data_IF_319004799061
#
_entry.id   IF_319004799061
#
_cell.length_a   1.000
_cell.length_b   1.000
_cell.length_c   1.000
_cell.angle_alpha   90.00
_cell.angle_beta   90.00
_cell.angle_gamma   90.00
#
_symmetry.space_group_name_H-M   'P 1'
#
loop_
_entity.id
_entity.type
_entity.pdbx_description
1 polymer ?
#
# COMPACT_ATOMS: atom_id res chain seq x y z
N UNK A 1 -26.35 -9.35 17.37
CA UNK A 1 -24.66 -10.07 17.46
C UNK A 1 -24.52 -8.52 18.67
N UNK A 2 -23.59 -8.76 18.94
CA UNK A 2 -22.53 -7.67 19.77
C UNK A 2 -21.44 -6.73 18.71
N UNK A 3 -21.68 -5.44 18.91
CA UNK A 3 -21.23 -4.56 17.87
C UNK A 3 -19.42 -4.22 18.66
N UNK A 4 -18.84 -3.47 17.73
CA UNK A 4 -17.42 -3.21 18.58
C UNK A 4 -17.36 -1.93 19.55
N UNK A 5 -17.01 -2.00 21.05
CA UNK A 5 -16.74 -1.36 21.89
C UNK A 5 -16.55 0.03 21.38
N UNK A 6 -17.43 0.96 21.59
CA UNK A 6 -16.93 2.89 21.09
C UNK A 6 -15.77 3.02 21.98
N UNK A 7 -15.18 2.37 22.66
CA UNK A 7 -13.47 2.79 23.11
C UNK A 7 -12.56 2.49 22.17
N UNK A 8 -13.11 1.10 21.31
CA UNK A 8 -12.07 0.55 20.88
C UNK A 8 -12.48 1.57 19.32
N UNK A 9 -13.62 1.61 18.98
CA UNK A 9 -13.90 2.81 17.65
C UNK A 9 -12.87 4.17 18.02
N UNK A 10 -13.20 4.71 19.12
CA UNK A 10 -13.18 6.16 19.32
C UNK A 10 -10.85 5.70 19.45
N UNK A 11 -10.65 4.69 19.68
CA UNK A 11 -9.16 4.48 19.81
C UNK A 11 -8.71 3.95 18.44
N UNK A 12 -9.81 3.71 16.87
CA UNK A 12 -8.83 2.93 15.80
C UNK A 12 -9.41 4.46 14.65
N UNK A 13 -10.60 5.18 15.22
CA UNK A 13 -11.48 6.09 14.15
C UNK A 13 -10.75 7.48 14.60
N UNK A 14 -10.71 7.53 15.79
CA UNK A 14 -11.13 9.25 16.41
C UNK A 14 -12.13 9.52 16.21
N UNK A 15 -13.44 8.54 15.88
CA UNK A 15 -14.89 8.89 16.28
C UNK A 15 -15.94 7.85 16.44
N UNK A 16 -16.97 7.77 16.51
CA UNK A 16 -17.83 6.49 16.98
C UNK A 16 -19.09 6.54 16.50
N UNK A 17 -19.17 7.68 15.64
CA UNK A 17 -20.73 7.99 14.79
C UNK A 17 -21.01 7.01 13.47
N UNK A 18 -19.95 7.58 12.69
CA UNK A 18 -19.61 7.06 11.31
C UNK A 18 -19.13 5.58 11.27
N UNK A 19 -18.00 5.38 12.40
CA UNK A 19 -17.51 3.99 12.02
C UNK A 19 -18.76 2.81 12.97
N UNK A 20 -19.38 3.66 13.84
CA UNK A 20 -20.64 2.50 14.50
C UNK A 20 -21.51 2.43 13.54
N UNK A 21 -21.84 3.17 12.36
CA UNK A 21 -22.51 3.13 11.59
C UNK A 21 -22.51 1.96 10.53
N UNK A 22 -20.84 2.05 10.03
CA UNK A 22 -20.58 1.33 9.40
C UNK A 22 -20.66 -0.61 9.87
N UNK A 23 -19.95 -0.77 11.23
CA UNK A 23 -20.25 -1.76 11.67
C UNK A 23 -21.71 -1.97 11.90
N UNK A 24 -22.50 -1.59 12.25
CA UNK A 24 -24.20 -1.99 12.32
C UNK A 24 -24.32 -2.59 10.94
N UNK A 25 -23.90 -1.64 9.41
CA UNK A 25 -24.31 -2.25 8.74
C UNK A 25 -23.86 -3.54 8.43
N UNK A 26 -22.83 -3.96 8.87
CA UNK A 26 -21.80 -5.36 8.43
C UNK A 26 -22.20 -6.06 9.60
N UNK A 27 -22.78 -5.78 10.43
CA UNK A 27 -23.51 -6.99 11.42
C UNK A 27 -25.04 -7.37 10.44
N UNK A 28 -25.77 -6.55 10.11
CA UNK A 28 -27.30 -6.37 9.97
C UNK A 28 -27.14 -7.33 8.38
N UNK A 29 -26.13 -6.68 7.56
CA UNK A 29 -25.92 -7.55 6.49
C UNK A 29 -25.04 -9.30 6.73
N UNK A 30 -24.32 -9.52 7.45
CA UNK A 30 -23.88 -10.34 7.43
C UNK A 30 -25.15 -11.18 8.63
N UNK A 31 -25.78 -10.97 8.93
CA UNK A 31 -26.90 -12.29 9.84
C UNK A 31 -27.71 -12.33 8.65
N UNK A 32 -28.28 -11.43 7.64
CA UNK A 32 -28.90 -11.40 6.56
C UNK A 32 -28.78 -12.54 5.64
N UNK A 33 -27.69 -12.38 5.53
CA UNK A 33 -27.31 -13.42 4.59
C UNK A 33 -26.61 -14.71 4.80
N UNK A 34 -26.19 -14.57 5.76
CA UNK A 34 -25.02 -15.99 6.67
C UNK A 34 -26.50 -16.66 7.65
N UNK A 35 -27.37 -15.86 8.24
CA UNK A 35 -28.54 -16.62 8.80
C UNK A 35 -27.62 -17.23 10.28
N UNK A 36 -26.80 -16.20 10.49
CA UNK A 36 -26.02 -16.69 12.01
C UNK A 36 -26.40 -14.90 12.54
N UNK A 37 -26.40 -15.52 14.41
CA UNK A 37 -26.43 -14.13 15.12
C UNK A 37 -25.02 -14.03 15.76
N UNK A 38 -23.94 -14.73 15.65
CA UNK A 38 -22.52 -14.04 16.12
C UNK A 38 -21.14 -13.73 15.07
N UNK A 39 -20.91 -13.12 15.26
CA UNK A 39 -20.04 -12.83 14.18
C UNK A 39 -19.08 -12.02 15.31
N UNK A 40 -18.00 -11.94 14.82
CA UNK A 40 -16.22 -11.20 14.90
C UNK A 40 -16.01 -9.92 13.47
N UNK A 41 -15.83 -9.22 14.13
CA UNK A 41 -15.26 -7.56 13.91
C UNK A 41 -13.68 -7.34 13.26
N UNK A 42 -13.29 -7.10 12.03
CA UNK A 42 -11.48 -6.84 11.69
C UNK A 42 -12.02 -5.41 10.87
N UNK A 43 -10.63 -5.08 11.07
CA UNK A 43 -10.37 -3.88 10.24
C UNK A 43 -9.02 -4.14 9.43
N UNK A 44 -8.81 -3.60 8.18
CA UNK A 44 -7.16 -3.47 7.67
C UNK A 44 -7.25 -1.60 6.90
N UNK A 45 -6.34 -1.30 6.65
CA UNK A 45 -6.42 0.30 6.11
C UNK A 45 -5.87 -0.06 5.21
N UNK A 46 -5.83 1.19 4.24
CA UNK A 46 -5.32 1.12 2.94
C UNK A 46 -3.98 1.70 3.38
N UNK A 47 -2.89 2.06 2.75
CA UNK A 47 -1.88 2.69 2.89
C UNK A 47 -0.98 3.62 1.97
N UNK A 48 -0.34 4.58 2.74
CA UNK A 48 0.41 5.98 1.37
C UNK A 48 1.84 5.30 1.49
N UNK A 49 2.61 5.53 1.06
CA UNK A 49 4.19 5.94 0.23
C UNK A 49 3.93 6.90 0.79
N UNK A 50 5.31 7.19 1.40
CA UNK A 50 5.54 8.52 1.93
C UNK A 50 6.75 9.34 0.80
N UNK A 51 7.87 8.32 1.15
CA UNK A 51 9.00 8.20 0.75
C UNK A 51 9.77 7.08 0.40
N UNK A 52 10.79 6.85 -0.40
CA UNK A 52 11.42 5.13 -0.82
C UNK A 52 10.76 4.61 -2.15
N UNK A 53 10.48 5.51 -2.98
CA UNK A 53 10.01 4.64 -4.35
C UNK A 53 10.96 3.58 -4.69
N UNK A 54 10.17 2.60 -5.09
CA UNK A 54 10.79 1.39 -6.06
C UNK A 54 11.96 0.67 -5.51
N UNK A 55 12.20 1.35 -3.89
CA UNK A 55 13.26 0.20 -3.41
C UNK A 55 13.46 -0.62 -2.74
N UNK A 56 12.00 -1.05 -2.11
CA UNK A 56 11.82 -2.55 -1.59
C UNK A 56 11.81 -3.54 -2.37
N UNK A 57 12.08 -3.93 -3.64
CA UNK A 57 12.14 -4.79 -4.61
C UNK A 57 13.71 -5.22 -4.45
N UNK A 58 14.74 -3.85 -4.16
CA UNK A 58 16.20 -4.22 -4.12
C UNK A 58 17.05 -4.32 -2.67
N UNK A 59 16.08 -4.42 -2.07
CA UNK A 59 16.61 -4.47 -0.23
C UNK A 59 16.50 -3.08 0.54
N UNK A 60 15.96 -1.90 -0.12
CA UNK A 60 16.12 -0.61 0.05
C UNK A 60 15.20 0.04 1.21
N UNK A 61 15.17 0.92 1.61
CA UNK A 61 14.01 1.50 2.80
C UNK A 61 13.02 2.50 2.06
N UNK A 62 12.19 2.51 2.61
CA UNK A 62 10.68 2.77 2.77
C UNK A 62 10.07 3.73 3.93
N UNK A 63 9.27 4.86 4.05
CA UNK A 63 8.53 5.01 4.97
C UNK A 63 7.31 5.26 4.31
N UNK A 64 6.59 4.39 4.91
CA UNK A 64 5.25 4.47 4.58
C UNK A 64 4.12 4.17 5.90
N UNK A 65 2.74 4.29 5.58
CA UNK A 65 2.05 4.45 6.36
C UNK A 65 0.46 3.97 6.24
N UNK A 66 -0.06 3.57 6.86
CA UNK A 66 -1.73 3.21 6.84
C UNK A 66 -2.50 4.73 6.77
N UNK A 67 -3.35 4.41 6.12
CA UNK A 67 -4.53 5.92 5.97
C UNK A 67 -5.48 5.54 6.58
N UNK A 68 -6.64 7.08 6.50
CA UNK A 68 -7.80 6.15 7.18
C UNK A 68 -8.36 5.87 6.12
N UNK A 69 -8.44 4.91 5.32
CA UNK A 69 -9.64 4.37 4.66
C UNK A 69 -8.93 2.72 4.40
N UNK A 70 -10.63 1.93 5.03
CA UNK A 70 -10.27 0.66 5.01
C UNK A 70 -10.94 -0.17 4.74
N UNK A 71 -10.97 -1.53 4.68
CA UNK A 71 -11.45 -2.57 4.08
C UNK A 71 -12.25 -3.16 5.86
N UNK A 72 -13.46 -2.77 6.14
CA UNK A 72 -14.05 -3.91 7.56
C UNK A 72 -14.59 -5.30 7.28
N UNK A 73 -14.74 -5.89 7.97
CA UNK A 73 -15.43 -7.74 8.07
C UNK A 73 -16.23 -7.94 8.97
N UNK A 74 -17.11 -8.60 9.21
CA UNK A 74 -17.79 -9.25 10.11
C UNK A 74 -17.70 -11.05 9.42
N UNK A 75 -17.02 -11.41 10.36
CA UNK A 75 -16.83 -12.85 10.00
C UNK A 75 -17.16 -13.98 10.99
N UNK A 76 -17.28 -14.94 10.97
CA UNK A 76 -17.43 -16.25 11.68
C UNK A 76 -17.22 -17.54 11.26
N UNK A 77 -16.50 -18.63 11.53
CA UNK A 77 -16.26 -19.76 11.42
C UNK A 77 -17.49 -20.50 10.92
N UNK A 78 -17.49 -21.58 9.73
CA UNK A 78 -18.67 -22.11 9.33
C UNK A 78 -18.22 -23.55 9.69
N UNK A 79 -17.66 -24.34 10.79
CA UNK A 79 -17.20 -25.65 10.54
C UNK A 79 -17.66 -26.12 9.02
N UNK A 80 -16.80 -25.85 8.01
CA UNK A 80 -16.65 -26.61 6.80
C UNK A 80 -15.24 -26.21 6.34
N UNK A 81 -14.77 -26.43 4.58
CA UNK A 81 -13.75 -26.26 4.74
C UNK A 81 -14.04 -25.17 3.45
N UNK A 82 -15.14 -24.61 3.81
CA UNK A 82 -15.28 -23.87 2.40
C UNK A 82 -15.63 -22.32 2.96
N UNK A 83 -14.70 -21.31 2.56
CA UNK A 83 -14.59 -19.77 2.57
C UNK A 83 -15.64 -19.30 1.76
N UNK A 84 -16.17 -18.05 2.28
CA UNK A 84 -17.53 -17.74 1.97
C UNK A 84 -17.70 -15.76 2.10
N UNK A 85 -16.97 -15.25 0.74
CA UNK A 85 -17.21 -13.73 1.00
C UNK A 85 -18.15 -13.19 -0.09
N UNK A 86 -19.31 -12.22 1.15
CA UNK A 86 -20.12 -11.29 0.40
C UNK A 86 -19.12 -9.79 0.57
N UNK A 87 -18.56 -9.02 -0.93
CA UNK A 87 -18.40 -8.00 -0.33
C UNK A 87 -19.65 -6.84 -0.81
N UNK A 88 -19.88 -5.91 -0.24
CA UNK A 88 -20.35 -4.72 -0.57
C UNK A 88 -20.70 -3.78 -2.02
N UNK A 89 -21.74 -4.17 -2.42
CA UNK A 89 -21.46 -3.46 -3.90
C UNK A 89 -21.27 -4.52 -4.78
N UNK A 90 -21.22 -5.81 -4.51
CA UNK A 90 -20.69 -6.68 -5.54
C UNK A 90 -21.64 -7.73 -5.74
N UNK A 91 -22.13 -8.30 -6.78
CA UNK A 91 -23.04 -9.39 -6.99
C UNK A 91 -22.68 -10.66 -6.78
N UNK A 92 -21.38 -10.74 -7.07
CA UNK A 92 -20.96 -12.24 -6.79
C UNK A 92 -19.91 -13.03 -5.60
N UNK A 93 -20.64 -13.86 -4.98
CA UNK A 93 -20.30 -14.46 -4.02
C UNK A 93 -18.44 -14.91 -4.38
N UNK A 94 -17.42 -14.95 -3.29
CA UNK A 94 -16.67 -15.35 -3.04
C UNK A 94 -16.43 -16.21 -3.01
N UNK A 95 -16.04 -17.72 -3.04
CA UNK A 95 -16.14 -19.04 -2.78
C UNK A 95 -14.82 -19.74 -2.80
N UNK A 96 -14.37 -20.26 -1.91
CA UNK A 96 -13.10 -20.88 -1.77
C UNK A 96 -13.10 -22.35 -1.09
N UNK A 97 -12.80 -23.44 -2.01
CA UNK A 97 -12.51 -24.75 -1.44
C UNK A 97 -11.44 -25.01 -0.68
N UNK A 98 -11.34 -25.23 0.18
CA UNK A 98 -9.41 -25.32 1.20
C UNK A 98 -9.46 -27.07 0.90
N UNK A 99 -10.20 -27.74 0.51
CA UNK A 99 -9.51 -29.05 -0.31
C UNK A 99 -9.15 -29.11 -2.20
N UNK A 100 -9.20 -27.76 -2.11
CA UNK A 100 -8.93 -27.76 -3.58
C UNK A 100 -7.82 -26.80 -4.26
N UNK A 101 -7.34 -26.20 -3.11
CA UNK A 101 -6.13 -25.26 -3.28
C UNK A 101 -5.29 -25.27 -4.37
N UNK A 102 -5.62 -24.61 -5.78
CA UNK A 102 -4.25 -24.93 -6.81
C UNK A 102 -4.71 -23.94 -7.32
N UNK A 103 -3.40 -22.65 -8.36
CA UNK A 103 -3.86 -21.97 -8.99
C UNK A 103 -4.56 -22.27 -10.36
N UNK A 104 -4.73 -23.59 -10.67
CA UNK A 104 -5.25 -24.48 -11.82
C UNK A 104 -6.73 -24.21 -11.61
N UNK A 105 -7.20 -24.14 -10.24
CA UNK A 105 -8.77 -24.31 -9.90
C UNK A 105 -9.15 -22.53 -9.68
N UNK A 106 -8.32 -21.94 -9.30
CA UNK A 106 -8.65 -20.51 -9.15
C UNK A 106 -7.55 -19.43 -10.13
N UNK A 107 -8.21 -19.29 -11.22
CA UNK A 107 -7.32 -18.33 -12.30
C UNK A 107 -7.31 -17.30 -12.14
N UNK A 108 -8.55 -16.16 -11.69
CA UNK A 108 -8.44 -15.19 -11.65
C UNK A 108 -9.18 -13.93 -10.74
N UNK A 109 -9.00 -13.21 -10.36
CA UNK A 109 -10.01 -12.39 -9.95
C UNK A 109 -9.91 -12.68 -8.18
N UNK A 110 -10.37 -12.41 -7.06
CA UNK A 110 -10.40 -12.21 -5.65
C UNK A 110 -10.63 -13.86 -5.27
N UNK A 111 -11.50 -14.36 -6.01
CA UNK A 111 -11.54 -15.79 -5.49
C UNK A 111 -9.73 -16.71 -5.93
N UNK A 112 -9.03 -16.48 -6.73
CA UNK A 112 -8.35 -16.91 -7.06
C UNK A 112 -6.89 -15.94 -5.52
N UNK A 113 -6.72 -15.21 -5.27
CA UNK A 113 -6.42 -14.33 -4.54
C UNK A 113 -6.55 -14.92 -2.73
N UNK A 114 -7.87 -14.96 -2.38
CA UNK A 114 -7.89 -15.46 -1.48
C UNK A 114 -7.54 -17.32 -1.64
N UNK A 115 -7.33 -17.75 -2.38
CA UNK A 115 -7.02 -19.08 -2.54
C UNK A 115 -5.51 -19.21 -2.24
N UNK A 116 -4.81 -18.28 -2.87
CA UNK A 116 -3.40 -18.04 -2.64
C UNK A 116 -2.86 -17.33 -1.40
N UNK A 117 -4.00 -16.70 -0.78
CA UNK A 117 -3.43 -16.22 0.85
C UNK A 117 -3.65 -17.82 2.00
N UNK A 118 -4.88 -18.34 1.21
CA UNK A 118 -4.85 -19.72 2.10
C UNK A 118 -3.71 -20.86 1.70
N UNK A 119 -3.34 -20.97 0.51
CA UNK A 119 -2.15 -21.97 0.34
C UNK A 119 -0.95 -21.37 0.34
N UNK A 120 -0.34 -20.12 0.86
CA UNK A 120 0.57 -19.41 1.20
C UNK A 120 0.38 -19.47 2.64
N UNK A 121 -0.68 -19.50 3.66
CA UNK A 121 -0.39 -19.29 5.04
C UNK A 121 -0.05 -21.11 5.12
N UNK A 122 -0.81 -22.10 4.86
CA UNK A 122 -0.73 -23.22 4.81
C UNK A 122 1.19 -23.80 5.07
N UNK A 123 1.80 -22.94 4.13
CA UNK A 123 2.87 -23.29 3.28
C UNK A 123 3.89 -22.91 4.53
N UNK A 124 3.79 -21.66 5.42
CA UNK A 124 3.92 -21.43 6.42
C UNK A 124 3.74 -21.34 7.76
N UNK A 125 3.10 -22.88 7.77
CA UNK A 125 2.84 -23.64 9.23
C UNK A 125 1.15 -22.76 9.78
N UNK A 126 1.14 -22.36 8.91
CA UNK A 126 -0.33 -21.74 9.83
C UNK A 126 -1.58 -22.58 9.38
N UNK A 127 -2.77 -22.42 10.34
CA UNK A 127 -4.03 -23.31 10.14
C UNK A 127 -5.03 -22.61 9.17
N UNK A 128 -5.64 -23.17 8.34
CA UNK A 128 -6.70 -22.42 7.64
C UNK A 128 -7.48 -23.39 7.92
N UNK A 129 -9.77 -22.57 7.80
CA UNK A 129 -10.05 -23.25 8.33
C UNK A 129 -11.56 -22.50 7.40
N UNK A 130 -12.91 -23.09 6.84
CA UNK A 130 -13.95 -22.33 6.26
C UNK A 130 -14.63 -21.18 7.01
N UNK A 131 -14.83 -20.27 6.70
CA UNK A 131 -15.78 -19.10 7.39
C UNK A 131 -16.45 -18.84 6.55
N UNK A 132 -17.77 -17.57 7.34
CA UNK A 132 -18.43 -16.77 6.10
C UNK A 132 -18.19 -15.15 6.70
N UNK A 133 -17.77 -14.57 5.63
CA UNK A 133 -17.46 -12.96 5.88
C UNK A 133 -18.25 -12.15 5.35
N UNK A 134 -18.99 -11.37 5.78
CA UNK A 134 -19.46 -9.96 4.89
C UNK A 134 -18.44 -8.52 4.82
N UNK A 135 -17.95 -8.20 3.72
CA UNK A 135 -17.02 -7.06 3.76
C UNK A 135 -17.38 -6.09 2.97
N UNK A 136 -17.11 -4.61 3.82
CA UNK A 136 -17.03 -3.14 2.80
C UNK A 136 -15.86 -2.41 3.14
N UNK A 137 -15.73 -1.74 1.95
CA UNK A 137 -14.60 -1.00 1.72
C UNK A 137 -14.67 0.32 1.14
N UNK A 138 -14.12 0.92 1.81
CA UNK A 138 -14.00 2.43 1.66
C UNK A 138 -12.35 2.89 0.73
N UNK A 139 -11.16 2.14 0.61
CA UNK A 139 -10.03 2.09 -0.11
C UNK A 139 -10.92 1.99 -1.49
N UNK A 140 -9.98 2.89 -1.39
CA UNK A 140 -10.83 3.71 -3.30
C UNK A 140 -9.57 2.53 -4.24
N UNK A 141 -10.82 1.92 -5.30
CA UNK A 141 -9.71 1.07 -5.88
C UNK A 141 -9.09 1.53 -7.01
N UNK A 142 -7.96 1.21 -7.64
CA UNK A 142 -7.11 2.01 -8.79
C UNK A 142 -6.46 3.74 -8.35
N UNK A 143 -6.65 4.29 -6.97
CA UNK A 143 -6.14 5.32 -6.41
C UNK A 143 -4.88 5.04 -5.66
N UNK A 144 -4.21 3.90 -5.69
CA UNK A 144 -2.76 3.92 -5.62
C UNK A 144 -2.44 3.56 -3.59
N UNK A 145 -3.65 3.36 -3.55
CA UNK A 145 -3.90 3.51 -1.99
C UNK A 145 -4.02 1.75 -1.47
N UNK A 146 -3.43 0.70 -2.43
CA UNK A 146 -3.59 -0.56 -2.11
C UNK A 146 -4.69 -1.22 -1.68
N UNK A 147 -5.82 -0.91 -1.84
CA UNK A 147 -6.92 -1.99 -2.11
C UNK A 147 -6.96 -3.36 -1.73
N UNK A 148 -6.23 -4.01 -2.43
CA UNK A 148 -5.56 -5.85 -2.60
C UNK A 148 -5.04 -5.65 -1.24
N UNK A 149 -3.83 -5.30 -0.84
CA UNK A 149 -3.76 -5.42 0.18
C UNK A 149 -3.97 -5.13 1.45
N UNK A 150 -5.14 -3.96 1.92
CA UNK A 150 -6.07 -3.76 2.77
C UNK A 150 -7.17 -5.25 2.92
N UNK A 151 -7.65 -5.38 1.47
CA UNK A 151 -8.13 -7.01 1.66
C UNK A 151 -7.74 -7.98 1.99
N UNK A 152 -6.33 -8.34 1.76
CA UNK A 152 -5.57 -9.34 2.28
C UNK A 152 -5.09 -9.60 3.34
N UNK A 153 -4.81 -8.58 4.04
CA UNK A 153 -4.76 -7.79 5.86
C UNK A 153 -5.59 -7.81 5.98
N UNK A 154 -6.72 -7.87 5.94
CA UNK A 154 -8.44 -8.31 6.58
C UNK A 154 -8.42 -9.86 6.38
N UNK A 155 -8.42 -10.02 5.25
CA UNK A 155 -8.07 -11.67 5.68
C UNK A 155 -7.27 -12.77 6.63
N UNK A 156 -6.02 -11.95 6.81
CA UNK A 156 -4.85 -12.59 7.34
C UNK A 156 -5.20 -11.91 8.86
N UNK A 157 -5.86 -11.25 9.51
CA UNK A 157 -6.27 -10.85 9.96
C UNK A 157 -7.62 -12.05 10.75
N UNK A 158 -8.36 -12.22 10.18
CA UNK A 158 -9.34 -13.05 10.26
C UNK A 158 -9.12 -14.88 10.66
N UNK A 159 -8.37 -15.55 9.61
CA UNK A 159 -7.89 -16.72 10.02
C UNK A 159 -6.54 -16.23 11.03
N UNK A 160 -5.80 -15.15 11.15
CA UNK A 160 -5.35 -15.15 12.49
C UNK A 160 -6.19 -15.47 14.21
N UNK A 161 -6.95 -15.24 13.90
CA UNK A 161 -7.50 -14.39 15.26
C UNK A 161 -8.07 -16.33 15.53
N UNK A 162 -9.10 -16.43 14.57
CA UNK A 162 -9.78 -17.98 14.03
C UNK A 162 -9.46 -19.04 14.61
N UNK A 163 -7.84 -19.65 13.57
CA UNK A 163 -7.33 -20.25 13.51
C UNK A 163 -5.77 -20.89 14.02
N UNK A 164 -5.21 -19.23 14.05
CA UNK A 164 -3.72 -19.31 14.90
C UNK A 164 -3.57 -18.60 16.13
N UNK A 165 -4.96 -18.51 17.22
CA UNK A 165 -4.64 -17.76 18.17
C UNK A 165 -4.43 -16.55 18.24
N UNK A 166 -4.24 -15.72 17.30
CA UNK A 166 -3.53 -14.60 16.60
C UNK A 166 -1.86 -14.24 17.17
N UNK A 167 -0.98 -15.42 16.50
CA UNK A 167 0.59 -15.91 16.83
C UNK A 167 0.98 -15.22 15.49
N UNK A 168 0.53 -14.97 14.36
CA UNK A 168 0.96 -14.49 12.56
C UNK A 168 1.48 -12.98 13.29
N UNK A 169 2.74 -13.03 12.85
CA UNK A 169 3.27 -11.85 12.93
C UNK A 169 3.06 -10.65 11.16
N UNK A 170 3.22 -9.61 12.08
CA UNK A 170 3.38 -9.02 10.46
C UNK A 170 4.15 -9.28 9.27
N UNK A 171 5.41 -9.79 9.39
CA UNK A 171 6.13 -10.65 8.53
C UNK A 171 5.22 -11.69 7.80
N UNK A 172 4.78 -12.42 8.64
CA UNK A 172 3.89 -13.40 7.99
C UNK A 172 2.68 -13.30 7.30
N UNK A 173 2.02 -12.48 7.88
CA UNK A 173 0.57 -11.54 6.85
C UNK A 173 1.31 -10.70 5.75
N UNK A 174 2.25 -10.11 5.70
CA UNK A 174 3.29 -9.31 4.24
C UNK A 174 3.64 -11.25 3.27
N UNK A 175 3.98 -12.14 3.80
CA UNK A 175 4.59 -13.34 2.72
C UNK A 175 3.32 -13.97 2.32
N UNK A 176 2.19 -14.11 3.25
CA UNK A 176 0.95 -14.61 2.58
C UNK A 176 0.31 -13.92 1.70
N UNK A 177 -0.02 -12.66 1.62
CA UNK A 177 -0.46 -11.64 0.81
C UNK A 177 0.33 -11.56 -0.74
N UNK A 178 1.97 -11.11 -0.42
CA UNK A 178 2.47 -11.19 -1.55
C UNK A 178 2.71 -12.70 -2.27
N UNK A 179 2.79 -13.89 -1.88
CA UNK A 179 2.70 -15.19 -2.24
C UNK A 179 1.35 -15.23 -3.06
N UNK A 180 0.09 -14.68 -2.73
CA UNK A 180 -1.26 -14.95 -3.15
C UNK A 180 -0.96 -14.08 -4.46
N UNK A 181 -0.07 -12.46 -4.64
CA UNK A 181 -0.60 -11.45 -5.33
C UNK A 181 0.79 -12.43 -6.42
N UNK A 182 1.74 -12.64 -6.02
CA UNK A 182 2.88 -13.23 -7.17
C UNK A 182 2.44 -14.94 -7.58
N UNK A 183 1.91 -15.53 -7.23
CA UNK A 183 1.72 -16.99 -7.22
C UNK A 183 0.45 -16.76 -8.05
N UNK A 184 -0.71 -16.52 -7.36
CA UNK A 184 -1.72 -16.46 -8.19
C UNK A 184 -2.70 -15.55 -8.88
N UNK A 185 -2.04 -14.21 -8.92
CA UNK A 185 -2.32 -13.18 -9.80
C UNK A 185 -1.13 -12.80 -10.63
N UNK A 186 -0.36 -13.84 -10.78
CA UNK A 186 0.99 -13.26 -11.70
C UNK A 186 1.69 -12.00 -11.74
N UNK A 187 1.43 -10.82 -10.60
CA UNK A 187 1.75 -9.92 -10.45
C UNK A 187 2.88 -9.86 -9.38
N UNK A 188 4.12 -9.32 -9.98
CA UNK A 188 5.70 -9.34 -9.07
C UNK A 188 5.49 -8.34 -8.25
N UNK A 189 4.91 -8.43 -7.19
CA UNK A 189 5.20 -7.04 -5.77
C UNK A 189 5.95 -7.39 -5.01
N UNK A 190 6.71 -6.56 -3.83
CA UNK A 190 6.76 -5.90 -2.94
C UNK A 190 5.99 -6.72 -1.97
N UNK A 191 7.24 -6.58 -0.45
CA UNK A 191 5.74 -6.66 1.27
C UNK A 191 5.57 -5.23 1.47
N UNK A 192 5.99 -4.27 0.72
CA UNK A 192 5.91 -2.86 1.21
C UNK A 192 3.96 -2.87 1.76
N UNK A 193 3.47 -3.14 1.15
CA UNK A 193 1.88 -2.70 0.67
C UNK A 193 1.18 -3.27 1.86
N UNK A 194 1.80 -4.61 1.34
CA UNK A 194 0.99 -5.61 2.72
C UNK A 194 1.99 -5.01 4.39
N UNK A 195 3.06 -4.59 4.60
CA UNK A 195 3.29 -4.65 5.70
C UNK A 195 2.45 -3.39 6.09
N UNK A 196 2.75 -2.18 4.99
CA UNK A 196 2.43 -0.85 5.78
C UNK A 196 0.71 -1.05 6.09
N UNK A 197 -0.16 -1.95 5.39
CA UNK A 197 -1.67 -1.85 5.83
C UNK A 197 -1.78 -3.03 7.04
N UNK A 198 -0.57 -3.86 7.67
CA UNK A 198 -0.49 -5.13 8.62
C UNK A 198 -0.33 -3.83 9.86
N UNK A 199 1.00 -2.56 9.55
CA UNK A 199 1.65 -2.60 11.01
C UNK A 199 0.74 -1.07 11.63
N UNK A 200 0.34 -0.27 10.91
CA UNK A 200 -0.52 0.68 11.28
C UNK A 200 0.82 1.64 11.44
N UNK A 201 0.63 3.11 11.49
CA UNK A 201 0.67 4.27 11.63
C UNK A 201 2.16 4.63 10.37
N UNK A 202 3.03 5.69 10.75
CA UNK A 202 4.07 5.64 9.31
C UNK A 202 4.54 4.54 10.23
N UNK A 203 5.18 4.48 9.59
CA UNK A 203 6.59 3.07 9.45
C UNK A 203 8.01 3.51 8.26
N UNK A 204 8.68 3.51 9.28
CA UNK A 204 10.73 2.62 8.50
C UNK A 204 10.51 1.61 8.37
N UNK A 205 10.59 0.91 6.89
CA UNK A 205 11.39 -0.41 6.89
C UNK A 205 12.19 -0.51 5.82
N UNK A 206 12.67 -1.36 6.49
CA UNK A 206 13.80 -1.91 5.78
C UNK A 206 13.66 -3.39 5.23
N UNK A 207 14.50 -3.56 4.11
CA UNK A 207 13.92 -4.75 3.26
C UNK A 207 14.95 -5.01 2.67
N UNK A 208 16.01 -5.33 3.57
CA UNK A 208 17.66 -6.17 3.73
C UNK A 208 17.10 -6.98 3.53
N UNK A 209 16.28 -7.47 4.34
CA UNK A 209 16.38 -8.90 4.57
C UNK A 209 14.91 -9.28 4.55
N UNK A 210 14.86 -10.27 3.66
CA UNK A 210 13.33 -10.85 2.79
C UNK A 210 12.17 -11.20 3.82
N UNK A 211 13.64 -12.26 4.36
CA UNK A 211 12.92 -13.37 5.54
C UNK A 211 12.41 -13.14 7.04
N UNK A 212 13.24 -11.80 7.45
CA UNK A 212 12.86 -11.39 8.48
C UNK A 212 12.83 -9.67 8.42
N UNK A 213 11.77 -8.94 7.85
CA UNK A 213 11.98 -7.65 7.57
C UNK A 213 11.69 -7.00 8.76
N UNK A 214 12.55 -5.88 8.98
CA UNK A 214 12.76 -5.23 10.13
C UNK A 214 12.38 -3.36 9.81
N UNK A 215 11.42 -3.19 10.96
CA UNK A 215 10.63 -2.30 10.59
C UNK A 215 10.72 -1.80 12.36
N UNK A 216 10.77 0.05 12.58
CA UNK A 216 10.47 0.58 13.43
C UNK A 216 9.41 2.15 13.00
N UNK A 217 8.20 2.29 14.18
CA UNK A 217 6.98 3.20 13.65
C UNK A 217 8.04 4.50 14.19
N UNK A 218 7.26 5.63 13.71
CA UNK A 218 7.59 7.12 13.51
C UNK A 218 6.95 7.55 14.24
N UNK A 219 7.11 8.34 15.22
CA UNK A 219 6.16 9.41 15.76
C UNK A 219 5.81 10.67 14.87
N UNK A 220 5.23 10.14 14.29
CA UNK A 220 5.25 11.56 12.79
C UNK A 220 3.46 11.43 12.38
N UNK A 221 3.25 12.72 12.30
CA UNK A 221 1.65 13.14 11.23
C UNK A 221 1.49 14.07 10.50
N UNK A 222 0.97 14.48 9.69
CA UNK A 222 1.59 15.24 8.60
C UNK A 222 0.34 16.61 9.43
N UNK A 223 -0.36 16.46 10.31
CA UNK A 223 -1.11 17.16 11.11
C UNK A 223 -0.63 18.05 12.26
N UNK A 224 0.51 17.41 12.92
CA UNK A 224 1.57 17.92 13.97
C UNK A 224 2.29 18.76 13.28
N UNK A 225 2.62 19.25 12.39
CA UNK A 225 3.65 20.52 11.74
C UNK A 225 2.65 21.14 10.84
N UNK A 226 1.16 20.78 10.62
CA UNK A 226 0.24 22.31 10.15
C UNK A 226 0.38 21.27 8.61
N UNK A 227 0.29 20.35 8.19
CA UNK A 227 0.07 19.60 7.21
C UNK A 227 -0.91 19.25 6.67
N UNK A 228 -1.28 18.66 5.35
CA UNK A 228 -2.12 17.30 5.20
C UNK A 228 -1.58 16.73 3.61
N UNK A 229 -2.30 15.80 3.64
CA UNK A 229 -1.90 14.74 2.47
C UNK A 229 -3.27 14.59 1.69
N UNK A 230 -3.20 14.39 0.56
CA UNK A 230 -3.49 14.79 -0.38
C UNK A 230 -3.33 14.45 -1.59
N UNK A 231 -4.06 12.73 -1.87
CA UNK A 231 -3.73 11.83 -2.99
C UNK A 231 -4.68 12.18 -4.24
N UNK A 232 -4.21 12.43 -5.33
CA UNK A 232 -4.75 12.80 -6.75
C UNK A 232 -4.56 11.77 -7.74
N UNK A 233 -6.12 10.93 -7.94
CA UNK A 233 -5.95 10.29 -9.00
C UNK A 233 -5.89 10.73 -10.71
N UNK A 234 -4.92 10.66 -11.42
CA UNK A 234 -5.12 11.22 -12.77
C UNK A 234 -5.88 10.94 -14.11
N UNK A 235 -6.82 10.04 -13.07
CA UNK A 235 -7.93 9.34 -14.08
C UNK A 235 -7.14 8.16 -15.32
N UNK A 236 -6.08 7.56 -15.42
CA UNK A 236 -5.24 6.70 -16.27
C UNK A 236 -5.36 5.25 -15.19
N UNK A 237 -5.91 4.07 -15.60
CA UNK A 237 -5.99 2.68 -15.41
C UNK A 237 -4.52 1.87 -15.16
N UNK A 238 -4.33 1.15 -14.50
CA UNK A 238 -3.05 0.54 -14.40
C UNK A 238 -2.88 -0.89 -15.16
N UNK A 239 -4.21 -1.10 -16.05
CA UNK A 239 -4.45 -2.58 -16.93
C UNK A 239 -3.21 -2.68 -17.96
N UNK A 240 -2.84 -2.11 -18.63
CA UNK A 240 -1.57 -2.27 -19.46
C UNK A 240 -0.13 -1.94 -19.07
N UNK A 241 0.35 -2.08 -17.97
CA UNK A 241 1.80 -1.19 -17.62
C UNK A 241 2.47 -2.30 -16.73
N UNK A 242 1.94 -3.60 -16.92
CA UNK A 242 2.93 -4.45 -15.88
C UNK A 242 3.82 -4.72 -16.13
N UNK A 243 4.10 -4.93 -17.72
CA UNK A 243 5.67 -4.65 -18.02
C UNK A 243 6.46 -3.54 -17.93
N UNK A 244 6.44 -2.26 -17.87
CA UNK A 244 6.87 -1.24 -17.06
C UNK A 244 7.30 -1.27 -16.03
N UNK A 245 6.24 -1.70 -14.55
CA UNK A 245 6.42 -2.20 -13.46
C UNK A 245 7.31 -3.18 -13.61
N UNK A 246 7.42 -4.12 -14.34
CA UNK A 246 8.55 -5.42 -13.91
C UNK A 246 10.00 -5.22 -14.39
N UNK A 247 10.24 -4.21 -15.23
CA UNK A 247 11.00 -3.54 -15.57
C UNK A 247 12.09 -2.82 -14.58
N UNK A 248 11.55 -1.92 -13.86
CA UNK A 248 11.77 -1.41 -12.69
C UNK A 248 13.09 -2.57 -11.78
N UNK A 249 12.23 -3.50 -11.27
CA UNK A 249 13.31 -4.27 -10.34
C UNK A 249 14.20 -5.21 -11.63
N UNK A 250 13.86 -5.43 -12.74
CA UNK A 250 14.37 -6.57 -13.69
C UNK A 250 16.04 -5.79 -13.94
N UNK A 251 15.44 -4.26 -14.09
CA UNK A 251 16.51 -3.42 -14.43
C UNK A 251 17.64 -2.77 -13.31
N UNK A 252 17.31 -2.91 -12.19
CA UNK A 252 17.67 -2.54 -11.25
C UNK A 252 18.57 -4.16 -10.60
N UNK A 253 18.43 -5.11 -10.83
CA UNK A 253 18.55 -6.37 -10.67
C UNK A 253 19.72 -7.00 -12.41
N UNK A 254 19.71 -6.28 -13.39
CA UNK A 254 20.77 -6.42 -14.05
C UNK A 254 22.10 -5.61 -13.71
N UNK A 255 21.47 -4.28 -13.11
CA UNK A 255 22.42 -3.82 -12.42
C UNK A 255 23.44 -4.43 -11.46
N UNK A 256 23.13 -4.98 -10.68
CA UNK A 256 23.41 -5.78 -9.02
C UNK A 256 23.76 -6.84 -9.44
N UNK A 257 23.83 -7.58 -11.08
CA UNK A 257 24.24 -8.34 -11.43
C UNK A 257 25.90 -8.11 -11.91
N UNK A 258 25.67 -7.08 -12.43
CA UNK A 258 27.41 -6.61 -13.04
C UNK A 258 28.32 -5.68 -11.91
N UNK A 259 27.43 -5.67 -10.76
CA UNK A 259 28.55 -5.21 -10.05
C UNK A 259 28.42 -6.55 -8.83
N UNK A 260 28.33 -7.56 -9.31
CA UNK A 260 28.81 -9.07 -8.50
C UNK A 260 27.55 -9.47 -7.21
N UNK A 261 26.67 -8.63 -6.88
CA UNK A 261 25.38 -8.26 -6.12
C UNK A 261 24.87 -9.13 -6.62
N UNK A 262 23.25 -9.57 -5.59
CA UNK A 262 22.25 -10.34 -6.09
C UNK A 262 21.11 -8.93 -5.83
N UNK A 263 21.45 -8.63 -5.51
CA UNK A 263 20.83 -7.02 -5.01
C UNK A 263 21.31 -6.08 -4.72
N UNK A 264 20.93 -4.42 -4.74
CA UNK A 264 21.43 -3.28 -5.01
C UNK A 264 22.07 -2.90 -3.72
N UNK A 265 21.20 -3.39 -2.46
CA UNK A 265 21.63 -2.91 -0.76
C UNK A 265 23.05 -3.35 -0.65
N UNK A 266 23.25 -4.54 -1.43
CA UNK A 266 24.48 -5.27 -1.16
C UNK A 266 25.74 -4.81 -1.19
N UNK A 267 25.70 -3.42 -1.87
CA UNK A 267 26.64 -2.48 -3.15
C UNK A 267 26.97 -1.15 -2.30
N UNK A 268 27.20 -0.30 -3.14
CA UNK A 268 26.88 1.13 -3.13
C UNK A 268 27.07 1.94 -4.30
N UNK A 269 27.22 2.97 -4.33
CA UNK A 269 26.89 4.16 -5.72
C UNK A 269 28.57 3.99 -6.01
N UNK A 270 29.38 4.00 -5.32
CA UNK A 270 30.61 4.10 -5.93
C UNK A 270 31.25 2.90 -6.45
N UNK A 271 30.62 1.89 -6.31
CA UNK A 271 30.92 0.69 -6.98
C UNK A 271 30.17 0.66 -8.18
N UNK A 272 28.98 1.36 -8.20
CA UNK A 272 28.15 1.62 -9.50
C UNK A 272 29.12 2.56 -10.32
N UNK A 273 29.70 3.58 -10.06
CA UNK A 273 30.44 4.59 -10.71
C UNK A 273 31.54 4.17 -11.19
N UNK A 274 32.60 2.76 -10.87
CA UNK A 274 33.07 2.01 -11.30
C UNK A 274 33.16 1.55 -12.12
N UNK A 275 31.64 0.94 -12.40
CA UNK A 275 31.35 -0.10 -13.30
C UNK A 275 30.11 0.43 -14.25
N UNK A 276 29.97 1.76 -14.26
CA UNK A 276 28.91 2.37 -14.88
C UNK A 276 29.03 2.23 -16.76
N UNK A 277 30.74 2.07 -17.24
CA UNK A 277 30.77 1.72 -18.41
C UNK A 277 30.56 0.36 -18.96
N UNK A 278 30.40 -0.51 -17.90
CA UNK A 278 29.92 -1.80 -18.71
C UNK A 278 28.49 -2.38 -18.32
N UNK A 279 28.36 -1.18 -18.55
CA UNK A 279 26.29 -1.51 -18.17
C UNK A 279 26.26 -0.36 -19.68
N UNK A 280 25.44 -1.85 -20.41
CA UNK A 280 25.30 -1.00 -21.85
C UNK A 280 23.53 0.08 -21.66
N UNK A 281 22.69 -0.56 -20.56
CA UNK A 281 21.36 0.13 -20.39
C UNK A 281 21.31 1.12 -19.71
N UNK A 282 21.54 2.77 -20.49
CA UNK A 282 21.56 4.08 -19.28
C UNK A 282 20.37 3.60 -18.66
N UNK A 283 19.08 3.46 -18.82
CA UNK A 283 17.91 3.96 -18.06
C UNK A 283 18.36 2.65 -16.79
N UNK A 284 18.92 1.61 -16.87
CA UNK A 284 18.96 0.82 -15.60
C UNK A 284 20.17 1.56 -14.83
N UNK A 285 21.02 2.22 -15.24
CA UNK A 285 22.32 2.95 -14.68
C UNK A 285 21.50 4.25 -13.84
N UNK A 286 20.54 5.08 -14.14
CA UNK A 286 19.95 6.27 -13.76
C UNK A 286 18.79 5.36 -13.09
N UNK A 287 17.89 4.26 -12.82
CA UNK A 287 17.36 3.68 -12.30
C UNK A 287 18.05 3.11 -10.87
N UNK A 288 19.45 2.64 -10.94
CA UNK A 288 19.95 2.34 -9.48
C UNK A 288 20.87 3.91 -8.92
N UNK A 289 20.98 4.33 -9.90
CA UNK A 289 20.98 5.85 -8.96
C UNK A 289 20.15 6.38 -8.13
N UNK A 290 18.71 6.58 -8.49
CA UNK A 290 17.76 6.65 -7.78
C UNK A 290 17.84 6.15 -7.01
N UNK A 291 18.04 4.31 -6.79
CA UNK A 291 17.89 3.09 -5.77
C UNK A 291 19.18 3.60 -4.43
N UNK A 292 20.54 4.20 -4.83
CA UNK A 292 20.86 4.08 -3.84
C UNK A 292 20.96 5.88 -3.67
N UNK A 293 20.32 6.72 -3.93
CA UNK A 293 20.02 8.00 -3.89
C UNK A 293 18.60 8.03 -2.90
N UNK A 294 17.80 7.51 -3.35
CA UNK A 294 16.09 7.52 -2.63
C UNK A 294 16.46 6.67 -1.14
N UNK A 295 17.57 5.54 -0.97
CA UNK A 295 17.32 4.85 0.33
C UNK A 295 18.23 5.87 1.37
N UNK A 296 19.20 6.22 1.00
CA UNK A 296 19.42 7.54 2.01
C UNK A 296 18.77 8.42 1.88
N UNK A 297 17.81 8.94 1.22
CA UNK A 297 16.50 9.93 1.71
C UNK A 297 16.05 9.07 2.12
N UNK A 298 15.52 8.31 2.46
CA UNK A 298 14.39 7.99 3.62
C UNK A 298 15.19 7.85 4.89
N UNK A 299 16.80 7.39 4.94
CA UNK A 299 17.01 7.56 6.46
C UNK A 299 17.19 8.85 6.81
N UNK A 300 17.71 9.69 5.61
CA UNK A 300 17.65 11.03 6.18
C UNK A 300 16.71 11.91 6.45
N UNK A 301 15.64 11.18 5.99
CA UNK A 301 14.03 11.72 6.32
C UNK A 301 13.59 11.15 7.90
N UNK A 302 13.93 10.10 7.99
CA UNK A 302 13.53 9.16 9.56
C UNK A 302 14.12 9.93 10.46
N UNK A 303 15.85 10.66 9.98
CA UNK A 303 16.39 11.23 10.64
C UNK A 303 15.90 13.20 11.11
N UNK A 304 15.40 13.09 10.23
CA UNK A 304 14.36 14.64 10.13
C UNK A 304 13.29 14.24 10.95
N UNK A 305 12.59 13.40 10.94
CA UNK A 305 11.24 13.07 11.82
C UNK A 305 12.06 13.29 13.17
N UNK A 306 12.41 12.29 13.68
CA UNK A 306 13.47 12.20 14.69
C UNK A 306 13.88 13.57 15.54
N UNK A 307 14.23 14.67 14.86
CA UNK A 307 14.47 15.69 15.20
C UNK A 307 13.25 17.41 15.08
N UNK A 308 12.58 16.71 14.64
CA UNK A 308 11.19 17.14 14.41
C UNK A 308 11.77 18.62 13.22
N UNK A 309 12.60 17.95 12.45
CA UNK A 309 13.03 18.73 11.34
C UNK A 309 11.98 19.07 9.86
N UNK A 310 11.00 19.37 10.20
CA UNK A 310 9.61 18.81 9.13
C UNK A 310 9.87 19.65 7.90
N UNK A 311 11.17 20.76 7.89
CA UNK A 311 11.39 21.85 6.43
C UNK A 311 12.40 20.57 5.76
N UNK A 312 13.75 20.26 6.55
CA UNK A 312 14.36 19.36 6.07
C UNK A 312 13.40 18.28 5.43
N UNK A 313 12.17 17.37 6.30
CA UNK A 313 11.67 16.18 5.70
C UNK A 313 10.70 16.60 4.52
N UNK A 314 10.11 17.75 4.35
CA UNK A 314 9.93 18.16 3.10
C UNK A 314 10.68 18.47 1.79
N UNK A 315 12.07 19.05 2.22
CA UNK A 315 12.69 18.92 0.84
C UNK A 315 12.94 17.41 0.50
N UNK A 316 13.75 16.29 1.27
CA UNK A 316 13.56 15.14 1.10
C UNK A 316 12.98 14.82 0.07
N UNK A 317 11.77 15.01 0.77
CA UNK A 317 10.50 14.52 -0.08
C UNK A 317 10.40 15.15 -1.64
N UNK A 318 10.60 16.26 -2.02
CA UNK A 318 10.43 17.04 -2.98
C UNK A 318 11.79 16.50 -4.18
N UNK A 319 12.33 16.41 -3.15
CA UNK A 319 13.73 15.98 -3.97
C UNK A 319 13.82 14.05 -4.49
N UNK A 320 12.96 13.22 -3.41
CA UNK A 320 12.55 11.67 -3.69
C UNK A 320 11.23 12.08 -5.30
N UNK A 321 10.61 13.26 -5.18
CA UNK A 321 9.54 13.17 -6.49
C UNK A 321 10.80 13.43 -7.80
N UNK A 322 11.61 14.47 -7.45
CA UNK A 322 12.51 14.93 -8.81
C UNK A 322 13.33 13.66 -9.32
N UNK A 323 13.76 12.76 -8.02
CA UNK A 323 14.72 11.80 -8.57
C UNK A 323 13.90 10.57 -8.70
N UNK A 324 12.26 10.56 -8.90
CA UNK A 324 11.27 9.66 -9.49
C UNK A 324 11.36 10.23 -10.63
N UNK A 325 10.95 11.37 -10.96
CA UNK A 325 10.88 12.08 -12.48
C UNK A 325 12.23 11.51 -13.22
N UNK A 326 13.40 12.26 -12.87
CA UNK A 326 14.46 12.30 -13.33
C UNK A 326 15.57 10.88 -13.90
N UNK A 327 15.13 10.06 -12.52
CA UNK A 327 15.96 8.83 -12.52
C UNK A 327 15.42 7.44 -13.02
N UNK A 328 14.56 7.59 -11.72
CA UNK A 328 13.41 6.40 -11.91
C UNK A 328 12.45 6.14 -13.24
N UNK A 329 12.38 7.53 -13.81
CA UNK A 329 11.49 7.63 -14.89
C UNK A 329 9.93 6.73 -14.92
N UNK A 330 9.54 7.12 -13.92
CA UNK A 330 7.94 6.14 -13.55
C UNK A 330 6.77 7.72 -13.45
N UNK A 331 7.28 8.85 -13.99
CA UNK A 331 5.80 9.48 -14.09
C UNK A 331 5.44 9.52 -15.70
N UNK A 332 5.57 8.78 -16.06
CA UNK A 332 5.12 8.91 -17.50
C UNK A 332 5.36 7.35 -18.28
N UNK A 333 4.77 6.72 -19.30
CA UNK A 333 5.14 5.57 -19.93
C UNK A 333 5.29 6.44 -21.48
N UNK A 334 6.11 4.91 -21.96
CA UNK A 334 7.32 5.23 -23.01
C UNK A 334 6.44 4.39 -24.11
N UNK A 335 5.41 3.80 -24.05
CA UNK A 335 4.40 3.18 -25.20
C UNK A 335 3.40 4.30 -25.56
N UNK A 336 3.35 5.48 -24.93
CA UNK A 336 2.60 6.45 -25.67
C UNK A 336 2.99 8.04 -25.28
N UNK A 337 3.85 8.47 -25.22
CA UNK A 337 4.67 9.75 -25.22
C UNK A 337 3.32 10.79 -24.94
N UNK A 338 2.29 10.89 -25.33
CA UNK A 338 1.42 11.59 -25.48
C UNK A 338 0.61 11.48 -24.17
N UNK A 339 0.47 10.37 -23.34
CA UNK A 339 -0.21 10.08 -22.03
C UNK A 339 0.82 10.76 -20.73
N UNK A 340 0.92 11.98 -20.72
CA UNK A 340 1.97 12.41 -19.35
C UNK A 340 1.07 13.15 -18.37
N UNK A 341 -0.53 12.50 -18.51
CA UNK A 341 -1.34 12.69 -16.70
C UNK A 341 -0.74 12.72 -15.39
N UNK A 342 -0.02 11.95 -15.68
CA UNK A 342 0.91 12.13 -13.82
C UNK A 342 1.95 13.47 -14.10
N UNK A 343 3.08 13.91 -15.28
CA UNK A 343 3.24 14.62 -15.13
C UNK A 343 2.60 16.12 -15.21
N UNK A 344 1.73 15.71 -15.96
CA UNK A 344 1.02 17.02 -16.14
C UNK A 344 0.17 17.65 -14.83
N UNK A 345 -0.33 16.60 -14.20
CA UNK A 345 -0.80 16.96 -12.66
C UNK A 345 0.35 17.60 -11.57
N UNK A 346 1.28 16.97 -11.53
CA UNK A 346 2.47 17.30 -11.19
C UNK A 346 3.13 18.91 -11.09
N UNK A 347 2.85 19.08 -12.53
CA UNK A 347 3.10 20.39 -12.72
C UNK A 347 2.32 21.28 -12.65
N UNK A 348 0.68 20.49 -12.63
CA UNK A 348 -0.47 22.07 -11.96
C UNK A 348 -0.09 22.20 -10.79
N UNK A 349 0.28 21.00 -10.06
CA UNK A 349 0.47 21.35 -8.63
C UNK A 349 1.35 22.02 -7.92
N UNK A 350 2.45 21.62 -8.81
CA UNK A 350 3.68 22.66 -8.02
C UNK A 350 3.56 24.25 -8.60
N UNK A 351 2.61 24.07 -9.60
CA UNK A 351 2.02 26.18 -9.73
C UNK A 351 1.76 26.55 -9.10
N UNK A 352 0.81 25.70 -7.80
CA UNK A 352 -0.16 25.94 -7.05
C UNK A 352 0.27 25.87 -5.56
N UNK A 353 1.90 25.34 -5.43
CA UNK A 353 2.41 25.06 -4.25
C UNK A 353 3.40 26.45 -3.93
N UNK A 354 3.86 26.64 -6.05
CA UNK A 354 5.23 27.81 -5.70
C UNK A 354 3.93 29.08 -5.56
N UNK A 355 3.31 29.42 -5.66
CA UNK A 355 1.77 30.21 -5.76
C UNK A 355 1.98 30.49 -4.33
N UNK A 356 1.67 29.77 -3.44
CA UNK A 356 1.43 29.61 -1.82
C UNK A 356 2.87 29.76 -1.46
N UNK A 357 3.85 29.20 -2.12
CA UNK A 357 5.06 29.52 -1.33
C UNK A 357 5.87 28.39 -0.02
N UNK A 358 4.50 27.12 -0.13
CA UNK A 358 4.60 25.81 0.81
C UNK A 358 4.09 24.50 0.23
N UNK A 359 4.81 24.22 0.69
CA UNK A 359 4.20 22.04 0.33
C UNK A 359 5.20 21.69 -0.39
N UNK A 360 4.68 20.42 -1.04
CA UNK A 360 5.62 19.31 -2.00
C UNK A 360 4.56 18.77 -2.45
N UNK A 361 4.55 17.93 -3.67
CA UNK A 361 3.96 16.72 -4.44
C UNK A 361 5.44 16.00 -5.23
N UNK A 362 5.08 14.83 -5.00
CA UNK A 362 5.33 13.51 -5.65
C UNK A 362 4.63 12.37 -6.55
N UNK A 363 5.11 11.85 -7.29
CA UNK A 363 4.32 10.84 -7.83
C UNK A 363 4.15 9.41 -6.78
N UNK A 364 2.85 9.48 -6.32
CA UNK A 364 2.72 8.24 -5.70
C UNK A 364 2.63 6.79 -6.46
N UNK A 365 3.35 5.92 -5.42
CA UNK A 365 3.21 4.33 -6.06
C UNK A 365 4.03 3.71 -7.03
N UNK A 366 3.73 2.65 -7.75
CA UNK A 366 4.41 2.36 -8.80
C UNK A 366 4.46 3.10 -10.16
N UNK A 367 3.57 4.88 -9.96
CA UNK A 367 3.32 5.36 -10.99
C UNK A 367 3.28 4.90 -12.47
N UNK A 368 3.83 5.79 -13.54
CA UNK A 368 3.49 4.92 -15.05
C UNK A 368 1.47 5.83 -15.55
N UNK A 369 0.98 5.19 -14.50
CA UNK A 369 -0.42 5.53 -14.69
C UNK A 369 -0.52 6.13 -13.01
N UNK A 370 -1.77 6.10 -12.59
CA UNK A 370 -2.75 6.61 -11.50
C UNK A 370 -2.39 8.00 -10.83
N UNK A 371 -1.36 8.02 -9.60
CA UNK A 371 -1.57 9.11 -8.45
C UNK A 371 -0.35 9.91 -8.68
N UNK A 372 -0.65 11.02 -7.66
CA UNK A 372 0.37 11.75 -6.96
C UNK A 372 -0.20 12.20 -5.88
N UNK A 373 1.13 11.99 -4.44
CA UNK A 373 0.66 12.81 -3.75
C UNK A 373 1.10 14.05 -3.57
N UNK A 374 0.51 15.01 -2.80
CA UNK A 374 0.66 16.73 -2.27
C UNK A 374 0.34 16.43 -1.21
N UNK A 375 1.11 17.28 -0.27
CA UNK A 375 1.41 17.68 1.03
C UNK A 375 1.23 19.12 0.94
N UNK A 376 0.45 19.86 1.15
CA UNK A 376 -0.08 20.61 1.38
C UNK A 376 -0.38 21.64 3.07
N UNK A 377 0.18 22.85 3.02
CA UNK A 377 -0.25 23.61 4.48
C UNK A 377 -1.89 23.03 4.77
N UNK A 378 -2.30 22.67 5.80
CA UNK A 378 -3.76 22.38 6.03
C UNK A 378 -4.92 23.73 6.03
N UNK A 379 -4.19 25.20 6.42
CA UNK A 379 -5.17 26.38 5.61
C UNK A 379 -4.99 26.13 4.40
N UNK A 380 -5.15 25.92 3.34
CA UNK A 380 -4.79 25.83 1.97
C UNK A 380 -5.40 24.12 0.96
N UNK A 381 -5.49 23.40 2.36
CA UNK A 381 -6.45 22.52 1.87
C UNK A 381 -7.41 22.01 0.54
N UNK A 382 -8.40 23.29 1.43
CA UNK A 382 -9.70 23.01 0.43
C UNK A 382 -9.44 24.26 -0.66
N UNK A 383 -8.71 24.67 -1.00
CA UNK A 383 -8.04 25.84 -1.81
C UNK A 383 -7.56 25.05 -3.14
N UNK A 384 -6.02 24.23 -2.10
CA UNK A 384 -6.07 23.20 -3.07
C UNK A 384 -6.95 22.08 -3.56
N UNK A 385 -7.71 21.62 -2.99
CA UNK A 385 -8.76 20.40 -3.67
C UNK A 385 -9.44 21.47 -4.80
N UNK A 386 -10.08 22.03 -4.46
CA UNK A 386 -10.98 23.32 -5.59
C UNK A 386 -9.83 23.10 -6.73
N UNK A 387 -8.92 23.92 -6.39
CA UNK A 387 -8.02 24.51 -7.76
C UNK A 387 -7.83 23.00 -8.53
N UNK A 388 -7.30 21.65 -8.08
CA UNK A 388 -7.14 20.53 -8.88
C UNK A 388 -8.17 19.85 -9.73
N UNK A 389 -9.26 20.29 -8.79
CA UNK A 389 -10.09 19.31 -9.06
C UNK A 389 -11.29 19.60 -10.41
N UNK A 390 -10.57 20.91 -10.94
CA UNK A 390 -11.19 21.51 -11.81
C UNK A 390 -9.86 21.28 -13.22
N UNK A 391 -9.12 20.51 -12.86
CA UNK A 391 -8.32 19.54 -13.80
C UNK A 391 -8.57 17.59 -14.02
N UNK A 392 -8.84 17.21 -13.09
CA UNK A 392 -8.75 15.70 -12.82
C UNK A 392 -10.66 15.54 -12.15
N UNK A 393 -10.92 16.31 -11.79
CA UNK A 393 -12.12 16.18 -11.29
C UNK A 393 -12.63 15.52 -9.69
N UNK A 394 -13.20 16.29 -8.94
CA UNK A 394 -13.34 16.34 -7.76
C UNK A 394 -13.18 15.04 -6.91
N UNK A 395 -14.43 13.73 -7.93
CA UNK A 395 -13.98 12.53 -7.69
C UNK A 395 -12.63 11.81 -7.42
N UNK A 396 -11.78 12.33 -8.10
CA UNK A 396 -10.40 12.07 -8.25
C UNK A 396 -8.98 12.79 -6.91
N UNK A 397 -10.32 13.61 -6.41
CA UNK A 397 -9.20 14.41 -5.09
C UNK A 397 -9.39 13.43 -3.68
N UNK A 398 -8.55 13.28 -2.97
CA UNK A 398 -8.58 12.58 -1.78
C UNK A 398 -7.69 13.24 -0.51
N UNK A 399 -8.37 14.16 -0.17
CA UNK A 399 -7.90 14.43 1.48
C UNK A 399 -7.71 13.22 2.25
N UNK A 400 -6.44 12.97 2.92
CA UNK A 400 -6.11 11.81 3.42
C UNK A 400 -5.56 12.17 5.14
N UNK A 401 -5.46 11.19 6.13
CA UNK A 401 -4.97 11.28 7.09
C UNK A 401 -4.22 9.59 7.47
N UNK A 402 -2.90 9.38 8.09
CA UNK A 402 -2.18 8.67 8.73
C UNK A 402 -3.08 8.11 9.66
N UNK A 403 -3.87 6.65 9.70
CA UNK A 403 -4.21 6.32 11.23
C UNK A 403 -2.71 4.92 11.34
N UNK A 404 -2.98 5.56 13.16
CA UNK A 404 -2.16 4.72 13.36
C UNK A 404 -2.34 3.25 14.28
N UNK A 405 -3.51 2.86 13.94
CA UNK A 405 -3.72 1.60 13.87
C UNK A 405 -3.99 0.49 12.77
N UNK A 406 -3.40 -0.70 12.18
CA UNK A 406 -3.15 -1.20 11.26
C UNK A 406 -4.03 -2.79 11.42
N UNK A 407 -3.83 -3.48 10.55
CA UNK A 407 -4.94 -4.73 11.07
C UNK A 407 -4.94 -4.99 11.97
N UNK A 408 -6.32 -5.34 12.42
CA UNK A 408 -6.86 -5.52 13.58
C UNK A 408 -7.86 -6.17 13.74
N UNK A 409 -8.10 -7.07 14.65
CA UNK A 409 -9.71 -7.67 15.40
C UNK A 409 -10.36 -6.62 16.58
N UNK A 410 -11.24 -6.59 16.33
CA UNK A 410 -11.81 -5.16 17.36
C UNK A 410 -13.08 -5.76 17.75
N UNK A 411 -13.44 -6.84 17.85
CA UNK A 411 -14.68 -7.70 19.06
C UNK A 411 -15.67 -8.18 18.22
#
# INVERSE_FOLDING_TARGET
MNLPETAKLQEIYGETEISGARFKNLADNFSKIYGQDKAEYFTAPGRTEIIGNHTDHNGGKVIAGSINLDTIGAAYPNGTQVIRITSEGYRDEIVVDLTKLSKSNYKKGTAALVAGMMEGAQKNGFETGGFDAYVSTNVIAAAGVSSSASFEMLICTIIDYFFNESKMSFNDYAKVGQYAENVYWDKASGMMDQMACAVGGPVLFDFADRDNLKYSKLDFSFGKFGYRLVIVNTGKGHADLSQEYSEIPGEMKAVAKVLGVELLHETNVDALLEHCNKIEDDRAVLRALHFFGETSRVEDAADAIHHNDYDKFLELIDESGKSSWELLQNCYTMKDFHEQKITRTLALTQLFLKKIGAGVCRVHGGGFAGVIAAIVPEKEQDNYVEYISRFVGKENVYPMDIRAIGAVHIG
#
